data_IF_951087453575
#
_entry.id   IF_951087453575
#
_cell.length_a   1.000
_cell.length_b   1.000
_cell.length_c   1.000
_cell.angle_alpha   90.00
_cell.angle_beta   90.00
_cell.angle_gamma   90.00
#
_symmetry.space_group_name_H-M   'P 1'
#
loop_
_entity.id
_entity.type
_entity.pdbx_description
1 polymer ?
#
# COMPACT_ATOMS: atom_id res chain seq x y z
N UNK A 1 25.14 -76.46 -59.69
CA UNK A 1 25.10 -75.18 -60.31
C UNK A 1 26.38 -73.87 -59.02
N UNK A 2 26.85 -73.66 -59.72
CA UNK A 2 27.94 -72.75 -59.84
C UNK A 2 27.97 -71.43 -58.80
N UNK A 3 29.41 -71.47 -58.68
CA UNK A 3 30.41 -70.24 -57.71
C UNK A 3 29.95 -68.90 -58.71
N UNK A 4 29.87 -67.70 -58.13
CA UNK A 4 30.55 -66.63 -58.57
C UNK A 4 30.27 -65.67 -57.11
N UNK A 5 31.38 -64.98 -56.53
CA UNK A 5 32.47 -64.16 -56.43
C UNK A 5 32.49 -63.17 -56.84
N UNK A 6 32.62 -62.38 -56.05
CA UNK A 6 33.37 -60.78 -55.44
C UNK A 6 33.02 -59.72 -54.73
N UNK A 7 33.76 -60.07 -53.18
CA UNK A 7 35.40 -59.63 -53.35
C UNK A 7 35.28 -58.25 -53.96
N UNK A 8 35.12 -56.93 -52.91
CA UNK A 8 35.59 -55.84 -52.74
C UNK A 8 37.09 -55.21 -51.59
N UNK A 9 37.95 -55.36 -52.01
CA UNK A 9 39.36 -55.25 -51.47
C UNK A 9 38.98 -53.84 -50.53
N UNK A 10 39.49 -53.84 -49.45
CA UNK A 10 40.60 -52.63 -48.50
C UNK A 10 40.32 -51.44 -49.19
N UNK A 11 40.72 -50.33 -48.34
CA UNK A 11 41.25 -49.77 -48.09
C UNK A 11 41.62 -49.22 -47.01
N UNK A 12 43.32 -48.69 -46.57
CA UNK A 12 43.27 -48.22 -45.38
C UNK A 12 42.90 -47.03 -44.95
N UNK A 13 42.94 -46.37 -43.37
CA UNK A 13 42.90 -45.55 -43.35
C UNK A 13 43.70 -46.15 -41.08
N UNK A 14 44.49 -46.11 -41.19
CA UNK A 14 45.20 -46.03 -39.81
C UNK A 14 45.08 -44.18 -39.51
N UNK A 15 45.71 -43.77 -38.40
CA UNK A 15 46.09 -42.57 -37.89
C UNK A 15 44.80 -41.91 -37.67
N UNK A 16 45.02 -41.65 -36.00
CA UNK A 16 46.13 -41.26 -35.47
C UNK A 16 45.31 -41.62 -33.61
N UNK A 17 46.13 -41.54 -33.24
CA UNK A 17 45.97 -41.84 -31.65
C UNK A 17 46.26 -40.53 -31.13
N UNK A 18 45.14 -40.13 -30.60
CA UNK A 18 44.59 -38.37 -29.73
C UNK A 18 45.41 -38.85 -28.36
N UNK A 19 46.24 -38.40 -28.40
CA UNK A 19 47.19 -38.34 -27.07
C UNK A 19 45.79 -37.98 -25.48
N UNK A 20 46.29 -38.41 -24.63
CA UNK A 20 45.47 -37.96 -23.43
C UNK A 20 45.61 -36.82 -22.96
N UNK A 21 46.74 -36.06 -22.74
CA UNK A 21 46.75 -34.35 -22.74
C UNK A 21 45.52 -34.05 -23.96
N UNK A 22 45.03 -33.93 -24.56
CA UNK A 22 43.93 -33.07 -24.79
C UNK A 22 42.78 -33.20 -23.57
N UNK A 23 42.15 -34.06 -23.60
CA UNK A 23 41.09 -34.64 -22.81
C UNK A 23 41.13 -33.88 -21.31
N UNK A 24 42.07 -34.12 -20.57
CA UNK A 24 42.40 -33.66 -19.14
C UNK A 24 42.23 -31.73 -19.61
N UNK A 25 42.53 -31.22 -20.20
CA UNK A 25 42.32 -29.69 -20.23
C UNK A 25 40.83 -29.54 -20.77
N UNK A 26 40.60 -30.09 -21.30
CA UNK A 26 38.95 -29.77 -21.97
C UNK A 26 38.10 -30.73 -20.26
N UNK A 27 38.68 -31.78 -19.83
CA UNK A 27 37.84 -31.98 -18.26
C UNK A 27 37.78 -30.79 -17.90
N UNK A 28 39.22 -30.30 -17.53
CA UNK A 28 39.21 -28.82 -16.36
C UNK A 28 38.07 -27.87 -16.58
N UNK A 29 38.74 -27.58 -17.96
CA UNK A 29 37.55 -26.74 -18.85
C UNK A 29 36.13 -26.85 -18.15
N UNK A 30 35.93 -27.77 -19.17
CA UNK A 30 34.37 -28.49 -18.22
C UNK A 30 34.17 -28.35 -17.27
N UNK A 31 35.31 -28.84 -16.14
CA UNK A 31 34.63 -28.91 -14.60
C UNK A 31 34.83 -27.56 -14.36
N UNK A 32 35.27 -26.41 -14.82
CA UNK A 32 35.51 -24.91 -14.51
C UNK A 32 34.34 -24.29 -14.47
N UNK A 33 33.47 -24.85 -16.22
CA UNK A 33 32.43 -24.09 -16.81
C UNK A 33 31.26 -24.62 -15.98
N UNK A 34 31.30 -26.08 -15.03
CA UNK A 34 30.21 -26.48 -14.97
C UNK A 34 29.47 -26.20 -13.51
N UNK A 35 31.16 -25.74 -12.88
CA UNK A 35 31.12 -24.78 -11.46
C UNK A 35 30.37 -23.72 -11.60
N UNK A 36 30.88 -22.79 -12.38
CA UNK A 36 30.33 -21.60 -12.98
C UNK A 36 29.07 -21.74 -13.29
N UNK A 37 28.50 -22.72 -13.52
CA UNK A 37 26.63 -23.05 -14.22
C UNK A 37 26.08 -23.37 -12.59
N UNK A 38 26.79 -23.92 -12.21
CA UNK A 38 26.08 -24.35 -10.58
C UNK A 38 25.68 -22.92 -9.59
N UNK A 39 26.45 -21.96 -9.84
CA UNK A 39 26.88 -21.01 -8.96
C UNK A 39 25.34 -20.22 -9.82
N UNK A 40 24.89 -20.31 -11.08
CA UNK A 40 23.72 -19.23 -11.37
C UNK A 40 22.28 -19.33 -10.84
N UNK A 41 21.74 -20.84 -10.31
CA UNK A 41 20.93 -21.30 -9.73
C UNK A 41 20.59 -20.90 -8.70
N UNK A 42 21.28 -20.66 -7.58
CA UNK A 42 21.65 -19.77 -6.21
C UNK A 42 21.37 -18.75 -6.46
N UNK A 43 22.32 -17.86 -7.35
CA UNK A 43 22.19 -16.40 -7.59
C UNK A 43 20.63 -15.92 -7.67
N UNK A 44 19.71 -17.01 -8.68
CA UNK A 44 18.17 -16.56 -8.67
C UNK A 44 16.99 -16.45 -7.62
N UNK A 45 17.14 -17.40 -6.82
CA UNK A 45 16.47 -17.78 -6.16
C UNK A 45 16.80 -16.63 -4.41
N UNK A 46 17.95 -16.40 -4.53
CA UNK A 46 18.42 -15.06 -3.73
C UNK A 46 17.74 -13.41 -4.45
N UNK A 47 18.07 -13.67 -5.39
CA UNK A 47 17.73 -12.56 -5.93
C UNK A 47 16.15 -12.46 -6.01
N UNK A 48 15.20 -12.81 -6.05
CA UNK A 48 13.75 -13.32 -5.71
C UNK A 48 13.55 -13.26 -4.82
N UNK A 49 14.14 -13.89 -3.28
CA UNK A 49 13.91 -13.74 -2.62
C UNK A 49 13.82 -12.19 -2.02
N UNK A 50 14.97 -11.33 -2.32
CA UNK A 50 15.30 -9.92 -1.95
C UNK A 50 14.49 -8.66 -2.80
N UNK A 51 14.38 -9.48 -3.94
CA UNK A 51 12.63 -8.46 -4.25
C UNK A 51 11.86 -8.25 -3.74
N UNK A 52 11.04 -9.80 -3.63
CA UNK A 52 10.02 -9.90 -2.20
C UNK A 52 10.44 -9.20 -0.79
N UNK A 53 11.42 -9.09 -0.69
CA UNK A 53 11.49 -8.63 0.83
C UNK A 53 11.12 -7.09 0.40
N UNK A 54 12.08 -6.45 -0.65
CA UNK A 54 12.07 -5.16 -0.82
C UNK A 54 10.38 -4.78 -1.10
N UNK A 55 9.23 -5.37 -1.86
CA UNK A 55 8.24 -5.54 -2.36
C UNK A 55 7.68 -5.40 -1.20
N UNK A 56 8.05 -6.06 0.13
CA UNK A 56 7.21 -6.14 1.75
C UNK A 56 7.77 -4.87 2.52
N UNK A 57 8.98 -4.15 2.09
CA UNK A 57 9.10 -3.01 3.04
C UNK A 57 7.80 -2.04 2.29
N UNK A 58 7.89 -1.80 1.08
CA UNK A 58 7.03 -1.23 0.62
C UNK A 58 5.92 -1.12 0.67
N UNK A 59 5.48 -2.42 0.67
CA UNK A 59 3.74 -2.68 1.03
C UNK A 59 4.01 -2.22 2.86
N UNK A 60 4.75 -2.35 3.68
CA UNK A 60 4.63 -1.61 5.05
C UNK A 60 4.45 0.05 4.88
N UNK A 61 5.56 0.67 4.14
CA UNK A 61 5.50 2.07 3.93
C UNK A 61 4.03 2.44 3.47
N UNK A 62 3.37 1.48 2.13
CA UNK A 62 1.95 2.44 2.03
C UNK A 62 0.83 1.97 3.04
N UNK A 63 1.01 1.18 3.87
CA UNK A 63 0.27 0.69 4.67
C UNK A 63 0.30 2.02 5.86
N UNK A 64 1.35 2.70 6.00
CA UNK A 64 1.45 3.53 7.09
C UNK A 64 1.00 4.48 6.55
N UNK A 65 1.43 4.64 5.62
CA UNK A 65 0.97 6.42 4.41
C UNK A 65 -0.70 6.27 4.64
N UNK A 66 -1.50 5.27 4.09
CA UNK A 66 -2.91 5.11 4.22
C UNK A 66 -3.31 5.53 5.33
N UNK A 67 -2.87 4.50 6.81
CA UNK A 67 -3.36 4.92 7.90
C UNK A 67 -3.40 6.25 8.14
N UNK A 68 -1.97 7.27 8.33
CA UNK A 68 -1.83 8.39 8.32
C UNK A 68 -3.04 9.25 7.27
N UNK A 69 -3.38 8.97 6.19
CA UNK A 69 -4.25 9.54 5.55
C UNK A 69 -5.39 9.23 5.96
N UNK A 70 -6.06 7.91 6.37
CA UNK A 70 -7.53 7.43 7.33
C UNK A 70 -7.72 8.93 8.51
N UNK A 71 -6.78 8.88 9.03
CA UNK A 71 -6.36 9.82 9.98
C UNK A 71 -6.49 11.06 9.92
N UNK A 72 -5.90 11.60 9.27
CA UNK A 72 -6.28 12.79 8.40
C UNK A 72 -8.04 12.97 8.04
N UNK A 73 -8.40 12.41 7.22
CA UNK A 73 -9.56 12.48 6.89
C UNK A 73 -10.27 12.53 7.61
N UNK A 74 -10.09 11.99 8.94
CA UNK A 74 -11.51 11.51 10.08
C UNK A 74 -11.64 12.36 10.96
N UNK A 75 -10.51 13.27 10.85
CA UNK A 75 -10.38 14.84 11.40
C UNK A 75 -11.02 15.40 10.97
N UNK A 76 -10.78 15.65 9.34
CA UNK A 76 -11.48 16.77 8.61
C UNK A 76 -12.97 16.56 8.63
N UNK A 77 -13.18 15.37 8.48
CA UNK A 77 -15.00 15.01 8.53
C UNK A 77 -15.61 15.00 10.34
N UNK A 78 -14.71 15.29 11.42
CA UNK A 78 -14.87 15.59 12.58
C UNK A 78 -15.01 17.24 12.90
N UNK A 79 -14.47 17.58 12.06
CA UNK A 79 -14.31 18.99 12.02
C UNK A 79 -15.41 19.55 11.68
N UNK A 80 -15.48 19.18 10.43
CA UNK A 80 -17.19 19.70 10.01
C UNK A 80 -18.67 19.40 10.58
N UNK A 81 -18.35 18.22 10.99
CA UNK A 81 -19.47 17.66 11.61
C UNK A 81 -19.55 18.75 12.94
N UNK A 82 -18.55 19.11 14.11
CA UNK A 82 -18.22 20.33 15.27
C UNK A 82 -18.62 21.35 14.69
N UNK A 83 -18.50 22.13 13.55
CA UNK A 83 -18.97 22.97 12.41
C UNK A 83 -20.40 23.47 12.24
N UNK A 84 -21.06 21.98 12.13
CA UNK A 84 -22.91 21.95 12.39
C UNK A 84 -23.47 22.67 13.67
N UNK A 85 -22.92 21.75 14.93
CA UNK A 85 -23.47 22.01 15.89
C UNK A 85 -23.17 23.34 16.60
N UNK A 86 -22.33 23.97 16.16
CA UNK A 86 -21.98 25.31 16.62
C UNK A 86 -23.05 26.24 15.57
N UNK A 87 -23.58 26.23 14.30
CA UNK A 87 -23.99 26.61 13.43
C UNK A 87 -25.98 26.52 14.11
N UNK A 88 -25.89 25.14 14.92
CA UNK A 88 -27.35 24.93 15.44
C UNK A 88 -27.97 25.73 16.79
N UNK A 89 -26.33 25.95 17.89
CA UNK A 89 -26.96 26.43 18.43
C UNK A 89 -26.59 27.82 18.65
N UNK A 90 -26.99 28.50 17.40
CA UNK A 90 -27.41 30.33 17.31
C UNK A 90 -29.04 30.18 18.72
N UNK A 91 -28.96 30.88 19.08
CA UNK A 91 -30.22 30.42 20.06
C UNK A 91 -30.93 30.97 19.66
N UNK A 92 -32.28 30.75 19.37
CA UNK A 92 -33.43 30.91 18.73
C UNK A 92 -33.88 32.49 19.37
N UNK A 93 -34.14 33.39 18.07
CA UNK A 93 -34.35 34.56 18.13
C UNK A 93 -35.85 34.42 18.61
N UNK A 94 -36.15 34.83 20.27
CA UNK A 94 -37.24 34.32 20.41
C UNK A 94 -37.38 33.58 21.73
N UNK A 95 -36.88 33.98 22.70
CA UNK A 95 -37.64 33.67 23.83
C UNK A 95 -36.58 35.59 24.63
N UNK A 96 -37.45 36.63 24.58
CA UNK A 96 -37.51 37.97 25.38
C UNK A 96 -38.23 37.09 26.37
N UNK A 97 -37.85 37.62 27.60
CA UNK A 97 -38.76 37.49 28.90
C UNK A 97 -39.81 38.02 28.55
N UNK A 98 -41.23 37.77 28.99
CA UNK A 98 -42.19 38.35 28.95
C UNK A 98 -42.08 39.50 29.65
N UNK A 99 -42.38 40.53 28.92
CA UNK A 99 -42.39 42.34 29.32
C UNK A 99 -43.54 42.35 30.03
N UNK A 100 -43.03 42.11 31.98
CA UNK A 100 -44.20 42.64 32.92
C UNK A 100 -43.24 42.11 34.22
N UNK A 101 -42.35 41.74 34.67
CA UNK A 101 -41.25 41.67 35.89
C UNK A 101 -39.93 42.47 35.82
N UNK A 102 -39.88 43.47 36.25
CA UNK A 102 -38.91 44.29 36.73
C UNK A 102 -38.48 43.64 37.69
N UNK A 103 -37.09 43.02 37.73
CA UNK A 103 -36.37 42.63 39.24
C UNK A 103 -35.84 44.18 40.23
N UNK A 104 -36.50 44.46 40.97
CA UNK A 104 -36.00 45.29 41.90
C UNK A 104 -34.68 45.53 42.22
N UNK A 105 -34.42 47.00 42.37
CA UNK A 105 -32.53 46.97 42.67
C UNK A 105 -31.82 46.43 43.17
N UNK A 106 -30.91 45.77 42.39
CA UNK A 106 -29.52 45.50 43.05
C UNK A 106 -28.36 45.23 42.51
N UNK A 107 -27.34 46.06 42.13
CA UNK A 107 -26.45 46.23 41.82
C UNK A 107 -25.75 45.82 40.50
N UNK A 108 -26.41 44.69 39.74
CA UNK A 108 -25.66 43.83 38.64
C UNK A 108 -25.85 45.01 37.33
N UNK A 109 -24.70 45.43 36.89
CA UNK A 109 -24.43 45.66 35.74
C UNK A 109 -24.85 45.13 34.54
N UNK A 110 -26.05 45.31 33.94
CA UNK A 110 -26.32 44.30 33.07
C UNK A 110 -25.25 44.12 31.83
N UNK A 111 -23.97 44.95 31.88
CA UNK A 111 -22.85 44.12 30.92
C UNK A 111 -22.82 43.28 30.91
N UNK A 112 -22.66 42.45 32.21
CA UNK A 112 -22.15 41.62 32.70
C UNK A 112 -22.76 40.03 32.04
N UNK A 113 -24.42 40.00 31.82
CA UNK A 113 -25.35 38.85 31.28
C UNK A 113 -25.13 39.14 29.45
N UNK A 114 -24.43 39.89 28.98
CA UNK A 114 -24.63 39.90 27.30
C UNK A 114 -23.37 39.14 26.78
N UNK A 115 -23.44 38.04 26.45
CA UNK A 115 -22.07 37.79 25.37
C UNK A 115 -21.78 39.05 24.77
N UNK A 116 -20.91 39.60 24.65
CA UNK A 116 -20.07 40.63 23.79
C UNK A 116 -20.56 39.69 22.42
N UNK A 117 -21.08 39.96 21.95
CA UNK A 117 -21.76 40.06 20.28
C UNK A 117 -21.33 41.33 19.84
N UNK A 118 -20.02 40.91 19.18
CA UNK A 118 -19.36 41.88 18.22
C UNK A 118 -20.16 41.88 16.71
N UNK A 119 -21.26 42.42 16.51
CA UNK A 119 -22.45 42.35 15.47
C UNK A 119 -21.36 43.41 14.46
N UNK A 120 -20.60 43.28 13.59
CA UNK A 120 -20.40 44.20 12.67
C UNK A 120 -20.42 43.43 11.59
N UNK A 121 -21.56 42.91 10.90
CA UNK A 121 -21.80 41.81 9.91
C UNK A 121 -23.34 41.62 9.82
N UNK A 122 -23.94 42.65 8.75
CA UNK A 122 -25.26 41.86 8.27
C UNK A 122 -25.69 40.54 8.31
N UNK A 123 -26.67 39.79 9.09
CA UNK A 123 -26.69 38.22 9.35
C UNK A 123 -26.68 38.09 8.01
N UNK A 124 -26.14 36.66 7.55
CA UNK A 124 -26.16 35.92 6.24
C UNK A 124 -27.71 35.49 5.62
N UNK A 125 -27.58 36.27 4.25
CA UNK A 125 -28.53 35.83 3.57
C UNK A 125 -29.21 34.76 3.76
N UNK A 126 -30.46 34.18 3.89
CA UNK A 126 -31.19 32.56 4.43
C UNK A 126 -30.46 31.31 3.25
N UNK A 127 -30.29 32.20 1.71
CA UNK A 127 -29.89 31.37 0.11
C UNK A 127 -28.47 30.73 0.52
N UNK A 128 -27.47 32.01 1.31
CA UNK A 128 -26.15 31.90 1.32
C UNK A 128 -25.90 30.47 2.80
N UNK A 129 -26.91 30.48 3.61
CA UNK A 129 -26.87 29.54 5.00
C UNK A 129 -27.43 28.36 4.27
N UNK A 130 -28.49 27.98 3.49
CA UNK A 130 -28.62 27.08 2.82
C UNK A 130 -27.50 26.67 1.67
N UNK A 131 -27.37 27.20 1.30
CA UNK A 131 -26.21 26.96 0.61
C UNK A 131 -25.03 26.54 1.10
N UNK A 132 -24.27 26.65 2.28
CA UNK A 132 -23.16 26.27 2.89
C UNK A 132 -23.69 25.06 3.39
N UNK A 133 -24.88 24.96 4.02
CA UNK A 133 -25.68 23.60 4.43
C UNK A 133 -25.48 22.39 3.68
N UNK A 134 -25.90 23.22 2.46
CA UNK A 134 -25.62 21.41 1.11
C UNK A 134 -24.32 21.27 0.96
N UNK A 135 -23.16 22.11 0.77
CA UNK A 135 -21.99 22.08 0.54
C UNK A 135 -21.20 21.37 1.49
N UNK A 136 -21.59 21.77 3.07
CA UNK A 136 -20.81 21.22 4.05
C UNK A 136 -20.96 19.85 4.29
N UNK A 137 -22.73 19.06 3.81
CA UNK A 137 -23.43 18.11 3.63
C UNK A 137 -22.75 17.38 2.22
N UNK A 138 -22.05 18.32 1.11
CA UNK A 138 -21.60 17.45 0.31
C UNK A 138 -19.81 16.81 0.71
N UNK A 139 -19.13 17.92 1.47
CA UNK A 139 -17.51 17.37 2.03
C UNK A 139 -17.77 16.38 3.09
N UNK A 140 -18.49 16.11 3.89
CA UNK A 140 -19.02 15.14 4.82
C UNK A 140 -19.13 13.61 4.09
N UNK A 141 -19.80 13.70 3.12
CA UNK A 141 -20.43 12.50 2.31
C UNK A 141 -18.90 12.43 1.64
N UNK A 142 -18.51 13.17 0.94
CA UNK A 142 -17.21 13.08 0.22
C UNK A 142 -15.82 12.15 1.09
N UNK A 143 -15.77 12.89 2.71
CA UNK A 143 -14.79 11.90 3.27
C UNK A 143 -15.59 11.16 3.94
N UNK A 144 -16.45 10.10 4.00
CA UNK A 144 -16.69 9.24 3.76
C UNK A 144 -16.47 8.30 2.84
N UNK A 145 -16.88 8.54 1.71
CA UNK A 145 -16.62 7.67 0.73
C UNK A 145 -15.27 7.68 0.87
N UNK A 146 -14.59 8.52 1.01
CA UNK A 146 -12.57 8.63 0.87
C UNK A 146 -12.00 7.74 2.37
N UNK A 147 -12.79 7.67 3.19
CA UNK A 147 -12.80 6.86 4.17
C UNK A 147 -12.55 5.45 4.26
N UNK A 148 -14.16 5.08 3.47
CA UNK A 148 -13.78 3.57 3.10
C UNK A 148 -13.38 3.04 1.47
N UNK A 149 -12.59 3.99 0.97
CA UNK A 149 -11.80 3.70 0.56
C UNK A 149 -10.55 3.03 0.54
N UNK A 150 -9.97 4.33 1.47
CA UNK A 150 -8.67 3.71 2.52
C UNK A 150 -8.60 2.58 3.04
N UNK A 151 -9.95 2.24 3.67
CA UNK A 151 -10.17 1.04 4.18
C UNK A 151 -9.62 -0.25 3.24
N UNK A 152 -10.56 -0.20 2.27
CA UNK A 152 -10.55 -1.39 1.31
C UNK A 152 -8.93 -1.40 0.40
N UNK A 153 -8.32 -0.30 0.53
CA UNK A 153 -6.98 0.17 0.38
C UNK A 153 -5.86 -0.50 1.27
N UNK A 154 -6.18 -0.61 2.98
CA UNK A 154 -5.71 -1.00 3.69
C UNK A 154 -5.83 -2.43 3.59
N UNK A 155 -6.80 -2.60 3.54
CA UNK A 155 -7.14 -4.58 3.36
C UNK A 155 -6.59 -5.46 2.43
N UNK A 156 -6.52 -4.10 1.35
CA UNK A 156 -5.83 -5.16 -0.43
C UNK A 156 -4.45 -5.17 0.10
N UNK A 157 -3.64 -4.35 0.69
CA UNK A 157 -2.42 -4.27 1.17
C UNK A 157 -2.22 -5.41 2.06
N UNK A 158 -3.03 -5.54 3.11
CA UNK A 158 -2.94 -6.60 3.84
C UNK A 158 -3.01 -7.95 3.38
N UNK A 159 -3.57 -8.05 2.17
CA UNK A 159 -3.69 -9.39 1.75
C UNK A 159 -2.77 -9.84 0.93
N UNK A 160 -1.88 -8.78 -0.12
CA UNK A 160 -1.17 -8.44 -0.85
C UNK A 160 0.66 -8.68 0.13
N UNK A 161 0.30 -8.15 1.41
CA UNK A 161 1.42 -8.75 1.86
C UNK A 161 1.42 -9.96 2.53
N UNK A 162 0.15 -10.84 2.77
CA UNK A 162 0.24 -12.26 3.65
C UNK A 162 1.03 -13.70 1.98
N UNK A 163 0.66 -12.57 0.62
CA UNK A 163 0.68 -13.31 0.09
C UNK A 163 2.66 -13.54 -0.20
N UNK A 164 2.92 -12.36 -0.20
CA UNK A 164 4.71 -12.17 0.04
C UNK A 164 5.22 -12.79 0.72
N UNK A 165 4.92 -12.92 1.95
CA UNK A 165 5.38 -13.69 2.99
C UNK A 165 5.29 -15.10 2.62
N UNK A 166 4.44 -15.32 2.42
CA UNK A 166 4.08 -16.94 1.75
C UNK A 166 4.97 -17.32 0.77
N UNK A 167 5.12 -16.57 -0.31
CA UNK A 167 6.16 -16.78 -1.37
C UNK A 167 7.54 -16.52 -0.77
N UNK A 168 7.95 -15.59 -0.01
CA UNK A 168 8.90 -15.63 1.24
C UNK A 168 9.40 -16.80 1.15
N UNK A 169 8.13 -17.49 2.34
CA UNK A 169 8.48 -18.69 2.83
C UNK A 169 8.61 -20.02 1.92
N UNK A 170 7.79 -20.17 1.07
CA UNK A 170 8.10 -20.92 -0.16
C UNK A 170 9.19 -21.04 -0.82
N UNK A 171 9.84 -20.29 -1.04
CA UNK A 171 11.16 -19.86 -1.59
C UNK A 171 12.53 -20.33 -0.93
N UNK A 172 12.39 -19.94 0.13
CA UNK A 172 13.50 -19.97 1.38
C UNK A 172 13.27 -21.37 1.57
N UNK A 173 12.20 -22.17 1.68
CA UNK A 173 12.27 -23.47 2.14
C UNK A 173 12.13 -24.63 0.80
N UNK A 174 12.01 -24.22 -0.50
CA UNK A 174 12.69 -24.60 -1.74
C UNK A 174 14.40 -24.39 -1.61
N UNK A 175 14.75 -23.41 -1.00
CA UNK A 175 16.70 -23.13 -1.31
C UNK A 175 16.77 -24.25 -0.12
N UNK A 176 16.26 -24.18 1.03
CA UNK A 176 16.51 -25.09 1.88
C UNK A 176 16.73 -26.64 1.21
N UNK A 177 15.59 -27.05 1.04
CA UNK A 177 15.73 -28.47 0.38
C UNK A 177 16.52 -28.88 -0.77
N UNK A 178 16.75 -28.24 -1.73
CA UNK A 178 17.97 -28.00 -2.36
C UNK A 178 19.49 -28.12 -1.78
N UNK A 179 19.73 -27.49 -0.52
CA UNK A 179 21.05 -27.63 0.04
C UNK A 179 21.11 -28.79 0.61
N UNK A 180 19.87 -29.18 1.54
CA UNK A 180 20.20 -30.59 1.75
C UNK A 180 20.09 -32.15 1.26
N UNK A 181 20.01 -31.89 -0.17
CA UNK A 181 20.31 -32.95 -1.29
C UNK A 181 21.18 -33.33 -1.90
#
# INVERSE_FOLDING_TARGET
>A
MKYLLFNTTNRALRFIGIGYEWSAKFAVLLCLLLISFSAQAESAIDEQIRQLESELLQIHQNQQNVYQQFQMTQELRRHELQQQEEVATIPPMGTYPPTGTFPELGTAKMSEFLPEVTIGGSPPSYEEMVRKKQERQKRIRQYTSDLDRLRTQYQELETEKKTLMEQIADLKQSKQSELTR
#
